data_IF_727436242758
#
_entry.id   IF_727436242758
#
_cell.length_a   1.000
_cell.length_b   1.000
_cell.length_c   1.000
_cell.angle_alpha   90.00
_cell.angle_beta   90.00
_cell.angle_gamma   90.00
#
_symmetry.space_group_name_H-M   'P 1'
#
loop_
_entity.id
_entity.type
_entity.pdbx_description
1 polymer ?
#
# COMPACT_ATOMS: atom_id res chain seq x y z
N UNK A 1 15.83 -10.32 -7.87
CA UNK A 1 15.45 -8.48 -7.84
C UNK A 1 13.91 -8.15 -7.51
N UNK A 2 13.82 -7.76 -6.46
CA UNK A 2 12.46 -6.87 -6.13
C UNK A 2 11.89 -5.84 -7.11
N UNK A 3 10.33 -6.69 -7.77
CA UNK A 3 10.00 -5.71 -8.61
C UNK A 3 8.16 -5.17 -7.87
N UNK A 4 7.95 -3.93 -7.67
CA UNK A 4 7.26 -3.94 -7.26
C UNK A 4 6.04 -2.82 -7.96
N UNK A 5 4.89 -3.63 -8.57
CA UNK A 5 3.76 -2.75 -9.27
C UNK A 5 2.47 -3.91 -9.89
N UNK A 6 2.07 -3.23 -10.84
CA UNK A 6 0.72 -4.10 -11.20
C UNK A 6 1.07 -5.81 -11.50
N UNK A 7 0.03 -6.68 -11.31
CA UNK A 7 0.40 -7.72 -11.32
C UNK A 7 0.89 -8.15 -13.02
N UNK A 8 1.36 -9.39 -12.64
CA UNK A 8 1.70 -9.17 -14.48
C UNK A 8 0.70 -10.50 -14.54
N UNK A 9 0.02 -10.99 -14.12
CA UNK A 9 -0.90 -12.46 -14.35
C UNK A 9 -1.93 -12.23 -13.17
N UNK A 10 -2.83 -12.77 -13.25
CA UNK A 10 -4.38 -13.04 -12.73
C UNK A 10 -3.73 -13.46 -11.69
N UNK A 11 -3.34 -14.98 -11.83
CA UNK A 11 -3.11 -15.65 -11.29
C UNK A 11 -2.02 -15.35 -10.08
N UNK A 12 -1.65 -14.07 -9.79
CA UNK A 12 -0.33 -13.93 -8.72
C UNK A 12 -1.77 -13.33 -8.04
N UNK A 13 -2.70 -12.81 -8.35
CA UNK A 13 -3.60 -11.88 -7.24
C UNK A 13 -4.57 -13.10 -6.55
N UNK A 14 -4.82 -14.31 -7.92
CA UNK A 14 -5.60 -15.02 -7.38
C UNK A 14 -5.79 -16.19 -6.05
N UNK A 15 -4.33 -16.61 -5.88
CA UNK A 15 -3.54 -16.66 -5.10
C UNK A 15 -3.17 -16.23 -3.86
N UNK A 16 -3.19 -14.94 -3.54
CA UNK A 16 -3.15 -14.24 -2.35
C UNK A 16 -4.70 -13.56 -1.98
N UNK A 17 -5.70 -13.32 -2.43
CA UNK A 17 -7.13 -13.01 -2.97
C UNK A 17 -7.78 -13.58 -3.42
N UNK A 18 -8.23 -15.02 -2.91
CA UNK A 18 -8.95 -16.01 -3.26
C UNK A 18 -10.77 -15.94 -3.32
N UNK A 19 -10.67 -15.22 -2.72
CA UNK A 19 -12.60 -14.07 -2.76
C UNK A 19 -12.68 -13.33 -3.99
N UNK A 20 -13.42 -13.38 -4.92
CA UNK A 20 -14.29 -12.93 -5.90
C UNK A 20 -13.80 -11.33 -6.05
N UNK A 21 -13.10 -11.11 -6.80
CA UNK A 21 -12.60 -9.81 -7.59
C UNK A 21 -13.79 -8.79 -7.67
N UNK A 22 -13.97 -7.74 -7.36
CA UNK A 22 -14.75 -7.05 -8.05
C UNK A 22 -13.78 -5.59 -8.99
N UNK A 23 -15.41 -5.23 -10.07
CA UNK A 23 -14.53 -5.06 -11.12
C UNK A 23 -13.59 -3.83 -10.93
N UNK A 24 -13.94 -3.03 -9.67
CA UNK A 24 -13.13 -1.85 -9.41
C UNK A 24 -11.85 -1.92 -8.53
N UNK A 25 -11.77 -3.23 -8.18
CA UNK A 25 -10.16 -3.64 -7.45
C UNK A 25 -8.83 -4.05 -8.05
N UNK A 26 -8.26 -3.02 -7.60
CA UNK A 26 -6.66 -2.55 -8.17
C UNK A 26 -5.64 -3.58 -7.26
N UNK A 27 -4.58 -3.46 -7.71
CA UNK A 27 -3.75 -4.63 -6.90
C UNK A 27 -2.37 -4.19 -7.04
N UNK A 28 -1.49 -4.00 -6.24
CA UNK A 28 -0.20 -3.70 -6.52
C UNK A 28 0.72 -5.04 -5.46
N UNK A 29 1.78 -5.60 -6.85
CA UNK A 29 2.44 -6.93 -5.94
C UNK A 29 3.59 -6.68 -5.68
N UNK A 30 4.20 -6.90 -4.62
CA UNK A 30 5.48 -7.04 -5.19
C UNK A 30 6.52 -8.62 -5.13
N UNK A 31 7.36 -8.79 -6.48
CA UNK A 31 7.64 -10.06 -6.77
C UNK A 31 9.30 -10.07 -6.72
N UNK A 32 9.68 -11.08 -6.37
CA UNK A 32 11.24 -11.79 -6.56
C UNK A 32 11.46 -12.01 -7.69
N UNK A 33 11.52 -11.44 -8.86
CA UNK A 33 11.58 -11.95 -10.06
C UNK A 33 12.91 -12.98 -10.58
N UNK A 34 14.08 -12.81 -9.74
CA UNK A 34 14.92 -13.76 -9.30
C UNK A 34 14.12 -15.49 -9.16
N UNK A 35 13.67 -15.80 -8.37
CA UNK A 35 12.68 -16.59 -8.07
C UNK A 35 11.46 -16.95 -8.31
N UNK A 36 10.91 -15.81 -9.18
CA UNK A 36 9.35 -15.84 -9.25
C UNK A 36 8.88 -16.02 -8.02
N UNK A 37 8.91 -15.16 -7.02
CA UNK A 37 7.64 -15.82 -6.27
C UNK A 37 7.29 -14.22 -5.67
N UNK A 38 6.19 -14.28 -5.35
CA UNK A 38 5.25 -13.18 -4.92
C UNK A 38 5.69 -12.75 -3.48
N UNK A 39 6.17 -11.66 -3.33
CA UNK A 39 6.49 -11.66 -1.86
C UNK A 39 5.09 -10.84 -1.16
N UNK A 40 4.25 -10.09 -1.30
CA UNK A 40 2.99 -9.35 -0.44
C UNK A 40 2.39 -8.67 -2.15
N UNK A 41 1.46 -8.47 -1.57
CA UNK A 41 0.43 -7.23 -2.08
C UNK A 41 -0.51 -6.73 -1.51
N UNK A 42 -1.20 -5.57 -1.80
CA UNK A 42 -2.60 -4.51 -1.56
C UNK A 42 -3.42 -4.75 -2.38
N UNK A 43 -4.35 -4.81 -1.72
CA UNK A 43 -5.86 -5.02 -2.35
C UNK A 43 -6.37 -3.35 -2.40
N UNK A 44 -6.79 -2.23 -3.61
CA UNK A 44 -7.46 -0.93 -2.93
C UNK A 44 -8.08 -0.60 -3.95
N UNK A 45 -9.05 0.40 -4.18
CA UNK A 45 -10.05 1.00 -5.41
C UNK A 45 -9.57 2.59 -5.54
N UNK A 46 -9.85 3.38 -6.00
CA UNK A 46 -10.01 4.74 -6.42
C UNK A 46 -11.72 4.92 -5.93
N UNK A 47 -11.60 5.75 -4.81
CA UNK A 47 -13.05 6.18 -4.72
C UNK A 47 -13.45 7.27 -5.30
N UNK A 48 -14.48 8.06 -4.84
CA UNK A 48 -14.57 9.87 -5.13
C UNK A 48 -13.68 10.49 -4.14
N UNK A 49 -12.26 11.07 -4.91
CA UNK A 49 -10.85 11.72 -4.08
C UNK A 49 -10.64 11.17 -3.20
N UNK A 50 -10.66 9.75 -3.20
CA UNK A 50 -9.50 8.83 -1.96
C UNK A 50 -9.70 7.40 -2.34
N UNK A 51 -8.28 7.49 -2.24
CA UNK A 51 -7.85 5.43 -2.32
C UNK A 51 -8.43 4.72 -0.96
N UNK A 52 -8.70 3.52 -0.70
CA UNK A 52 -9.34 2.59 0.07
C UNK A 52 -8.50 1.80 -0.02
N UNK A 53 -7.70 1.31 1.08
CA UNK A 53 -6.77 0.14 0.55
C UNK A 53 -7.34 -1.13 1.90
N UNK A 54 -8.31 -1.88 1.78
CA UNK A 54 -8.78 -2.78 2.18
C UNK A 54 -8.28 -4.27 2.57
N UNK A 55 -7.53 -4.46 1.68
CA UNK A 55 -6.46 -6.28 2.12
C UNK A 55 -5.20 -5.99 1.91
N UNK A 56 -4.73 -6.45 2.17
CA UNK A 56 -2.96 -6.23 2.44
C UNK A 56 -2.28 -7.83 3.07
N UNK A 57 -1.52 -8.21 2.53
CA UNK A 57 -1.41 -9.48 2.83
C UNK A 57 0.58 -9.47 2.23
N UNK A 58 1.11 -9.99 3.34
CA UNK A 58 2.79 -10.38 2.88
C UNK A 58 2.82 -11.66 3.19
N UNK A 59 3.46 -12.39 2.48
CA UNK A 59 4.09 -13.99 2.57
C UNK A 59 5.37 -13.78 2.74
N UNK A 60 6.29 -13.21 2.36
CA UNK A 60 7.87 -12.79 3.08
C UNK A 60 7.91 -12.41 4.16
N UNK A 61 8.03 -12.93 5.00
CA UNK A 61 8.14 -13.12 6.89
C UNK A 61 9.76 -12.37 7.11
N UNK A 62 10.90 -12.59 6.38
CA UNK A 62 11.97 -11.63 6.68
C UNK A 62 12.53 -10.45 7.45
N UNK A 63 13.75 -10.32 7.21
CA UNK A 63 13.52 -9.05 8.32
C UNK A 63 13.51 -8.13 7.36
N UNK A 64 13.33 -8.19 5.82
CA UNK A 64 12.95 -6.92 5.38
C UNK A 64 11.51 -6.66 4.95
N UNK A 65 10.58 -7.49 5.47
CA UNK A 65 9.28 -7.66 5.68
C UNK A 65 8.63 -6.29 5.66
N UNK A 66 8.99 -5.07 6.12
CA UNK A 66 8.35 -4.20 6.06
C UNK A 66 9.35 -2.88 5.51
N UNK A 67 10.17 -3.13 5.09
CA UNK A 67 10.78 -2.36 3.74
C UNK A 67 10.03 -2.92 2.38
N UNK A 68 9.58 -3.86 2.16
CA UNK A 68 9.14 -4.38 0.79
C UNK A 68 7.57 -3.94 0.99
N UNK A 69 7.09 -3.95 2.68
CA UNK A 69 5.59 -3.59 2.33
C UNK A 69 5.86 -1.93 2.40
N UNK A 70 6.58 -1.15 3.17
CA UNK A 70 6.74 0.29 2.37
C UNK A 70 7.28 0.82 0.67
N UNK A 71 7.72 -0.13 0.11
CA UNK A 71 8.13 0.14 -1.45
C UNK A 71 6.86 -0.54 -2.28
N UNK A 72 5.69 -1.28 -1.55
CA UNK A 72 4.24 -1.09 -1.87
C UNK A 72 3.33 -0.01 -1.81
N UNK A 73 3.11 0.61 -0.82
CA UNK A 73 2.84 1.79 -0.29
C UNK A 73 3.41 2.84 -1.00
N UNK A 74 4.99 3.15 -1.01
CA UNK A 74 5.62 4.38 -2.22
C UNK A 74 5.03 4.11 -3.04
N UNK A 75 4.85 2.96 -4.16
CA UNK A 75 4.49 2.66 -5.19
C UNK A 75 2.88 3.19 -5.42
N UNK A 76 2.16 2.82 -4.78
CA UNK A 76 0.53 3.75 -4.69
C UNK A 76 0.90 4.99 -4.47
N UNK A 77 1.31 5.62 -3.37
CA UNK A 77 1.63 7.08 -3.51
C UNK A 77 1.88 7.89 -4.62
N UNK A 78 2.89 7.05 -5.61
CA UNK A 78 3.43 8.06 -6.30
C UNK A 78 2.29 8.02 -7.50
N UNK A 79 1.21 6.55 -7.98
CA UNK A 79 -0.26 6.70 -8.63
C UNK A 79 -1.25 7.36 -8.31
N UNK A 80 -1.03 7.45 -6.71
CA UNK A 80 -2.25 8.52 -6.10
C UNK A 80 -1.31 9.88 -6.72
N UNK A 81 -0.43 10.14 -6.33
CA UNK A 81 0.07 11.55 -6.61
C UNK A 81 0.00 11.62 -8.36
N UNK A 82 -0.09 10.72 -9.31
CA UNK A 82 -0.39 11.01 -10.67
C UNK A 82 -1.76 11.43 -10.76
N UNK A 83 -2.27 10.62 -10.00
CA UNK A 83 -3.97 11.08 -10.68
C UNK A 83 -4.90 12.49 -9.77
N UNK A 84 -3.77 12.96 -9.17
CA UNK A 84 -4.48 13.64 -7.76
C UNK A 84 -4.99 13.37 -6.68
N UNK A 85 -4.92 12.32 -6.30
CA UNK A 85 -5.47 12.16 -5.13
C UNK A 85 -4.86 11.60 -3.91
N UNK A 86 -5.34 12.31 -2.84
CA UNK A 86 -4.55 12.35 -1.98
C UNK A 86 -5.18 11.90 -0.19
N UNK A 87 -6.00 11.73 -0.13
CA UNK A 87 -6.59 10.63 0.70
C UNK A 87 -6.27 9.62 1.19
N UNK A 88 -6.09 9.34 2.16
CA UNK A 88 -6.07 7.75 1.82
C UNK A 88 -7.17 7.16 3.34
N UNK A 89 -7.57 6.06 3.12
CA UNK A 89 -8.35 4.89 3.83
C UNK A 89 -7.56 3.85 3.92
N UNK A 90 -7.73 2.86 5.02
CA UNK A 90 -7.01 1.74 5.56
C UNK A 90 -7.59 1.20 6.01
N UNK A 91 -7.82 -0.22 5.61
CA UNK A 91 -9.11 -1.21 6.66
C UNK A 91 -8.27 -2.36 6.86
N UNK A 92 -8.48 -2.96 8.39
CA UNK A 92 -8.12 -4.33 8.78
C UNK A 92 -6.50 -4.34 8.74
N UNK A 93 -5.94 -2.93 8.98
CA UNK A 93 -5.02 -2.87 9.26
C UNK A 93 -4.28 -2.84 10.74
N UNK A 94 -3.85 -3.99 11.39
CA UNK A 94 -3.45 -4.88 12.13
C UNK A 94 -1.92 -4.88 12.54
N UNK A 95 -1.21 -5.09 13.90
CA UNK A 95 0.38 -5.02 14.12
C UNK A 95 0.88 -3.87 13.53
N UNK A 96 1.95 -4.48 12.89
CA UNK A 96 2.75 -3.70 12.48
C UNK A 96 2.62 -3.00 11.16
N UNK A 97 1.63 -3.53 10.13
CA UNK A 97 0.82 -2.56 9.31
C UNK A 97 0.05 -1.66 10.06
N UNK A 98 -0.75 -1.79 11.27
CA UNK A 98 -0.98 -0.36 12.00
C UNK A 98 -0.07 0.41 12.18
N UNK A 99 1.15 -0.10 13.04
CA UNK A 99 2.08 0.96 13.47
C UNK A 99 2.75 1.53 12.43
N UNK A 100 2.75 0.46 11.39
CA UNK A 100 3.38 1.80 9.93
C UNK A 100 2.36 3.05 9.42
N UNK A 101 1.49 2.77 9.32
CA UNK A 101 0.13 3.73 9.19
C UNK A 101 0.18 5.04 9.89
N UNK A 102 0.64 4.33 11.43
CA UNK A 102 0.02 5.41 12.37
C UNK A 102 1.52 6.40 12.80
N UNK A 103 2.36 5.66 12.39
CA UNK A 103 4.08 6.27 12.36
C UNK A 103 3.72 7.82 11.19
N UNK A 104 2.81 7.32 9.98
CA UNK A 104 2.61 8.24 8.97
C UNK A 104 1.76 9.11 9.13
N UNK A 105 0.96 9.35 10.47
CA UNK A 105 -0.11 10.38 10.67
C UNK A 105 -1.40 9.73 10.76
N UNK A 106 -1.54 8.55 9.84
CA UNK A 106 -3.04 7.86 9.85
C UNK A 106 -3.81 7.56 11.47
N UNK A 107 -4.88 8.58 11.42
CA UNK A 107 -5.39 8.61 12.79
C UNK A 107 -6.70 7.17 12.57
N UNK A 108 -6.86 6.96 13.83
CA UNK A 108 -8.09 6.20 13.52
C UNK A 108 -9.79 6.36 13.68
N UNK A 109 -10.32 5.96 12.80
CA UNK A 109 -11.63 6.66 12.63
C UNK A 109 -12.51 5.46 12.22
N UNK A 110 -13.14 5.00 13.79
CA UNK A 110 -14.12 4.08 13.54
C UNK A 110 -13.50 2.56 13.37
N UNK A 111 -13.46 1.96 12.45
CA UNK A 111 -13.13 0.77 12.10
C UNK A 111 -11.74 0.85 10.68
N UNK A 112 -11.21 2.29 10.70
CA UNK A 112 -10.70 2.47 9.50
C UNK A 112 -9.39 3.14 9.90
N UNK A 113 -8.40 3.46 9.54
CA UNK A 113 -7.32 4.30 9.72
C UNK A 113 -7.46 5.19 8.16
N UNK A 114 -6.95 6.72 8.67
CA UNK A 114 -7.48 7.61 7.68
C UNK A 114 -6.41 8.91 7.72
N UNK A 115 -5.93 9.30 6.60
CA UNK A 115 -5.60 11.00 6.32
C UNK A 115 -5.89 11.58 5.37
N UNK A 116 -6.52 12.90 5.43
CA UNK A 116 -6.50 13.52 4.42
C UNK A 116 -5.87 14.06 3.15
N UNK A 117 -4.79 14.06 3.54
CA UNK A 117 -3.42 14.40 2.74
C UNK A 117 -2.68 13.38 3.29
N UNK A 118 -2.91 11.73 2.65
CA UNK A 118 -1.21 11.26 3.03
C UNK A 118 -0.39 11.13 1.64
N UNK A 119 -0.48 11.73 0.37
CA UNK A 119 0.78 12.26 -0.04
C UNK A 119 1.22 13.17 0.55
N UNK A 120 0.90 14.71 0.83
CA UNK A 120 1.93 15.25 1.43
C UNK A 120 2.44 14.74 2.50
N UNK A 121 1.39 14.56 3.70
CA UNK A 121 2.42 14.09 4.83
C UNK A 121 3.96 12.66 4.27
N UNK A 122 3.66 12.15 3.31
CA UNK A 122 4.26 10.86 3.37
C UNK A 122 5.47 11.87 2.48
N UNK A 123 5.37 13.03 1.85
CA UNK A 123 6.43 13.51 0.89
C UNK A 123 6.90 15.07 1.92
N UNK A 124 6.39 15.30 3.23
CA UNK A 124 6.73 16.14 3.96
C UNK A 124 8.45 16.41 3.89
N UNK A 125 8.97 17.48 3.92
CA UNK A 125 10.66 17.34 4.44
C UNK A 125 11.00 17.20 6.14
N UNK A 126 11.95 16.04 6.33
CA UNK A 126 12.32 16.04 7.67
C UNK A 126 12.52 17.19 8.33
N UNK A 127 12.78 17.33 9.62
CA UNK A 127 12.71 18.38 10.44
C UNK A 127 14.40 18.79 10.39
N UNK A 128 15.26 17.98 9.90
CA UNK A 128 16.74 18.62 9.26
C UNK A 128 17.14 19.01 7.93
N UNK A 129 16.03 19.10 7.07
CA UNK A 129 15.98 18.64 5.66
C UNK A 129 14.89 20.13 4.87
N UNK A 130 14.39 20.38 5.84
CA UNK A 130 13.37 21.63 5.11
C UNK A 130 13.67 22.67 4.47
N UNK A 131 15.02 22.99 4.78
CA UNK A 131 15.31 24.51 4.29
C UNK A 131 15.89 24.85 2.92
N UNK A 132 15.34 24.90 2.71
CA UNK A 132 15.28 25.17 1.86
C UNK A 132 15.26 26.11 1.27
#
# INVERSE_FOLDING_TARGET
MIKIGFPRAFSQIQALFPEKEKERDLYIVAEDTAKSEVLGAIRFFYGEEQVDIYEMIMIYQGDQMMAVFDGIIRTLLYKMAEEGCTTLSVQGATGEFAAYFKDHELTEEGEILFHHDFVGEFFKPCAGCSEK
#
